data_IF_094633192871
#
_entry.id   IF_094633192871
#
_cell.length_a   1.000
_cell.length_b   1.000
_cell.length_c   1.000
_cell.angle_alpha   90.00
_cell.angle_beta   90.00
_cell.angle_gamma   90.00
#
_symmetry.space_group_name_H-M   'P 1'
#
loop_
_entity.id
_entity.type
_entity.pdbx_description
1 polymer ?
#
# COMPACT_ATOMS: atom_id res chain seq x y z
N UNK A 1 14.95 -23.74 -14.75
CA UNK A 1 15.59 -22.42 -15.40
C UNK A 1 14.93 -22.01 -16.28
N UNK A 2 14.27 -23.10 -17.56
CA UNK A 2 13.23 -22.81 -18.30
C UNK A 2 12.10 -21.65 -17.88
N UNK A 3 11.63 -21.84 -16.54
CA UNK A 3 10.11 -21.48 -16.40
C UNK A 3 10.56 -20.39 -15.99
N UNK A 4 11.61 -19.64 -15.56
CA UNK A 4 12.14 -18.31 -15.26
C UNK A 4 11.97 -17.15 -16.49
N UNK A 5 12.88 -17.78 -17.22
CA UNK A 5 13.41 -16.99 -18.56
C UNK A 5 11.81 -16.60 -19.44
N UNK A 6 11.04 -17.68 -19.15
CA UNK A 6 9.92 -17.14 -19.73
C UNK A 6 8.41 -16.11 -19.06
N UNK A 7 8.78 -16.02 -17.64
CA UNK A 7 8.25 -15.43 -16.90
C UNK A 7 8.33 -14.11 -16.41
N UNK A 8 10.02 -13.99 -16.74
CA UNK A 8 10.42 -12.51 -16.64
C UNK A 8 9.30 -11.21 -15.95
N UNK A 9 8.78 -10.91 -17.67
CA UNK A 9 7.60 -10.14 -17.85
C UNK A 9 6.42 -10.13 -16.48
N UNK A 10 6.31 -11.71 -16.65
CA UNK A 10 5.33 -11.34 -15.25
C UNK A 10 5.86 -10.75 -13.58
N UNK A 11 7.38 -11.55 -13.54
CA UNK A 11 7.55 -10.80 -12.17
C UNK A 11 8.09 -9.43 -12.03
N UNK A 12 8.03 -8.45 -12.85
CA UNK A 12 8.44 -7.82 -13.27
C UNK A 12 6.72 -7.00 -12.97
N UNK A 13 5.61 -7.15 -13.59
CA UNK A 13 4.33 -6.91 -13.60
C UNK A 13 3.91 -6.76 -11.99
N UNK A 14 4.07 -8.17 -11.30
CA UNK A 14 3.44 -8.81 -9.81
C UNK A 14 4.58 -7.95 -9.07
N UNK A 15 5.41 -7.36 -8.82
CA UNK A 15 6.62 -6.77 -7.90
C UNK A 15 5.89 -5.05 -8.43
N UNK A 16 5.65 -4.83 -9.62
CA UNK A 16 4.70 -3.37 -9.72
C UNK A 16 3.23 -3.10 -9.03
N UNK A 17 2.86 -4.39 -9.22
CA UNK A 17 1.77 -4.24 -8.76
C UNK A 17 1.58 -3.94 -6.85
N UNK A 18 2.45 -4.90 -6.64
CA UNK A 18 2.64 -4.84 -5.54
C UNK A 18 2.83 -3.65 -4.41
N UNK A 19 3.99 -3.00 -5.55
CA UNK A 19 3.97 -1.59 -5.09
C UNK A 19 2.98 -0.22 -5.10
N UNK A 20 2.36 -0.42 -6.05
CA UNK A 20 1.00 0.09 -6.41
C UNK A 20 -0.03 0.00 -5.38
N UNK A 21 -0.33 -1.35 -5.04
CA UNK A 21 -1.14 -1.57 -4.29
C UNK A 21 -1.18 -1.58 -3.07
N UNK A 22 0.54 -1.39 -2.67
CA UNK A 22 0.64 -0.73 -1.07
C UNK A 22 0.79 0.64 -1.03
N UNK A 23 0.92 1.71 -1.64
CA UNK A 23 0.84 3.11 -1.80
C UNK A 23 -0.59 3.07 -2.22
N UNK A 24 -1.04 2.65 -2.62
CA UNK A 24 -2.93 2.83 -3.11
C UNK A 24 -3.46 2.74 -1.81
N UNK A 25 -3.40 1.55 -0.79
CA UNK A 25 -3.83 1.50 0.54
C UNK A 25 -3.71 2.57 1.14
N UNK A 26 -2.31 3.18 1.50
CA UNK A 26 -2.06 4.59 2.45
C UNK A 26 -2.40 5.29 2.02
N UNK A 27 -2.59 5.71 0.71
CA UNK A 27 -3.47 7.07 0.23
C UNK A 27 -4.99 6.84 0.38
N UNK A 28 -5.48 5.72 0.05
CA UNK A 28 -7.21 5.24 0.65
C UNK A 28 -7.31 6.12 2.13
N UNK A 29 -6.42 5.28 2.69
CA UNK A 29 -6.91 5.09 4.00
C UNK A 29 -6.39 7.05 4.64
N UNK A 30 -5.33 7.88 4.14
CA UNK A 30 -4.57 9.09 4.07
C UNK A 30 -6.23 10.19 3.68
N UNK A 31 -6.63 9.78 2.88
CA UNK A 31 -7.64 10.57 2.09
C UNK A 31 -8.89 10.69 2.79
N UNK A 32 -9.35 9.71 3.51
CA UNK A 32 -10.25 9.32 4.49
C UNK A 32 -10.38 10.15 5.94
N UNK A 33 -9.19 9.57 6.52
CA UNK A 33 -8.91 10.72 8.02
C UNK A 33 -8.87 11.90 7.31
N UNK A 34 -8.45 12.76 6.55
CA UNK A 34 -7.77 13.97 6.06
C UNK A 34 -9.46 14.52 6.03
N UNK A 35 -10.20 13.57 4.97
CA UNK A 35 -11.79 14.40 4.69
C UNK A 35 -12.37 13.96 6.32
N UNK A 36 -12.50 13.60 6.80
CA UNK A 36 -12.99 13.14 8.11
C UNK A 36 -12.91 14.65 8.79
N UNK A 37 -11.62 14.70 9.04
CA UNK A 37 -11.11 16.15 9.72
C UNK A 37 -11.20 17.49 9.78
N UNK A 38 -11.58 17.02 8.32
CA UNK A 38 -12.14 19.03 7.34
C UNK A 38 -13.92 18.73 7.35
N UNK A 39 -14.19 17.80 7.86
CA UNK A 39 -15.77 17.96 8.12
C UNK A 39 -15.41 18.20 9.64
N UNK A 40 -15.40 17.31 10.33
CA UNK A 40 -15.36 18.21 11.96
C UNK A 40 -15.01 19.07 12.17
N UNK A 41 -14.18 20.17 11.32
CA UNK A 41 -13.69 21.58 11.33
C UNK A 41 -15.04 22.46 10.69
N UNK A 42 -16.12 22.26 10.66
CA UNK A 42 -17.20 22.46 10.07
C UNK A 42 -18.28 22.71 11.21
N UNK A 43 -18.39 24.39 11.55
CA UNK A 43 -19.56 24.30 12.71
C UNK A 43 -20.33 24.16 12.81
N UNK A 44 -20.83 23.42 11.47
CA UNK A 44 -22.69 23.81 11.15
C UNK A 44 -23.32 22.77 11.05
N UNK A 45 -21.95 21.81 12.22
CA UNK A 45 -22.88 19.74 12.38
C UNK A 45 -23.37 20.02 13.57
N UNK A 46 -24.60 18.99 13.75
CA UNK A 46 -25.11 18.52 14.65
C UNK A 46 -24.58 17.95 15.81
N UNK A 47 -24.81 17.93 17.13
CA UNK A 47 -24.21 16.65 17.75
C UNK A 47 -23.66 15.86 17.68
N UNK A 48 -25.28 14.43 17.22
CA UNK A 48 -25.19 13.71 16.53
C UNK A 48 -24.17 13.49 15.04
N UNK A 49 -24.02 14.45 14.64
CA UNK A 49 -22.98 13.93 13.02
C UNK A 49 -21.35 14.08 14.07
N UNK A 50 -20.81 15.32 15.00
CA UNK A 50 -20.20 15.31 15.38
C UNK A 50 -19.51 14.04 15.97
N UNK A 51 -20.15 13.31 17.16
CA UNK A 51 -19.87 11.98 17.49
C UNK A 51 -19.97 10.93 16.70
N UNK A 52 -20.98 10.88 15.73
CA UNK A 52 -20.33 9.89 14.48
C UNK A 52 -19.07 10.03 13.64
N UNK A 53 -18.94 11.48 13.23
CA UNK A 53 -17.70 11.91 12.62
C UNK A 53 -16.35 11.31 13.52
N UNK A 54 -16.19 11.62 14.71
CA UNK A 54 -15.27 11.30 15.53
C UNK A 54 -14.89 10.33 15.52
N UNK A 55 -16.41 9.71 15.60
CA UNK A 55 -15.86 7.69 15.89
C UNK A 55 -15.68 7.04 14.67
N UNK A 56 -15.80 7.51 13.48
CA UNK A 56 -15.40 7.00 12.42
C UNK A 56 -13.62 7.33 12.27
N UNK A 57 -13.39 8.96 12.31
CA UNK A 57 -12.17 9.44 12.33
C UNK A 57 -11.02 8.67 13.34
N UNK A 58 -11.85 8.25 15.04
CA UNK A 58 -10.70 7.13 15.96
C UNK A 58 -10.45 5.61 15.20
N UNK A 59 -11.96 5.36 14.32
CA UNK A 59 -12.08 4.25 14.03
C UNK A 59 -10.67 3.80 12.71
N UNK A 60 -10.51 5.19 11.62
CA UNK A 60 -9.82 5.18 10.58
C UNK A 60 -8.14 5.54 11.26
N UNK A 61 -7.96 6.01 12.38
CA UNK A 61 -6.47 6.40 12.79
C UNK A 61 -6.25 5.24 13.27
N UNK A 62 -6.96 4.53 13.78
CA UNK A 62 -6.63 2.79 14.52
C UNK A 62 -6.35 1.88 13.48
N UNK A 63 -6.96 1.67 12.57
CA UNK A 63 -7.28 1.04 11.65
C UNK A 63 -5.61 1.03 10.79
N UNK A 64 -5.74 2.57 10.91
CA UNK A 64 -4.28 3.27 9.55
C UNK A 64 -3.19 2.17 10.69
N UNK A 65 -3.05 2.61 12.10
CA UNK A 65 -1.74 2.09 12.33
C UNK A 65 -1.83 0.58 12.94
N UNK A 66 -2.60 0.09 13.06
CA UNK A 66 -2.52 -1.78 13.29
C UNK A 66 -2.88 -2.01 12.09
N UNK A 67 -3.35 -1.91 10.97
CA UNK A 67 -3.79 -3.10 9.55
C UNK A 67 -3.23 -1.72 8.56
N UNK A 68 -3.45 -1.02 7.94
CA UNK A 68 -3.12 -0.54 6.91
C UNK A 68 -1.53 0.04 6.54
N UNK A 69 -0.97 0.71 7.88
CA UNK A 69 0.82 0.93 7.58
C UNK A 69 1.67 -0.54 7.60
N UNK A 70 0.99 -1.49 8.42
CA UNK A 70 1.88 -2.81 8.22
C UNK A 70 1.61 -3.45 7.07
N UNK A 71 0.16 -3.45 6.78
CA UNK A 71 0.24 -4.36 5.24
C UNK A 71 0.78 -3.84 4.31
N UNK A 72 0.67 -2.26 4.27
CA UNK A 72 1.54 -1.32 2.96
C UNK A 72 2.77 -1.69 3.05
N UNK A 73 3.45 -1.65 4.27
CA UNK A 73 4.87 -1.93 4.38
C UNK A 73 5.42 -3.21 4.13
N UNK A 74 4.48 -4.52 4.19
CA UNK A 74 4.91 -5.58 3.97
C UNK A 74 4.72 -5.64 2.19
N UNK A 75 3.52 -5.26 1.52
CA UNK A 75 3.67 -5.09 0.09
C UNK A 75 4.86 -4.32 -0.48
N UNK A 76 5.16 -3.48 -0.49
CA UNK A 76 6.21 -2.53 -0.64
C UNK A 76 7.26 -3.11 -0.19
N UNK A 77 7.50 -4.27 0.72
CA UNK A 77 8.60 -4.69 0.94
C UNK A 77 8.99 -5.95 -0.19
N UNK A 78 8.01 -6.57 -0.04
CA UNK A 78 7.66 -7.57 -1.10
C UNK A 78 7.70 -7.41 -2.45
N UNK A 79 7.07 -6.33 -2.99
CA UNK A 79 7.50 -5.57 -4.17
C UNK A 79 9.04 -5.36 -4.83
N UNK A 80 9.31 -4.74 -3.69
CA UNK A 80 10.96 -4.20 -4.07
C UNK A 80 11.68 -5.74 -3.66
N UNK A 81 11.46 -6.52 -2.93
CA UNK A 81 12.24 -7.78 -2.73
C UNK A 81 11.94 -8.89 -3.82
N UNK A 82 11.09 -8.74 -4.93
CA UNK A 82 10.40 -9.82 -6.29
C UNK A 82 11.06 -8.51 -6.87
N UNK A 83 11.12 -7.12 -7.56
CA UNK A 83 12.18 -6.89 -8.25
C UNK A 83 13.62 -6.69 -8.27
N UNK A 84 14.21 -6.89 -7.24
CA UNK A 84 15.43 -6.79 -6.75
C UNK A 84 16.06 -8.70 -7.08
N UNK A 85 15.15 -9.55 -6.86
CA UNK A 85 15.31 -11.01 -7.38
C UNK A 85 15.46 -10.87 -8.82
N UNK A 86 14.71 -10.31 -9.21
CA UNK A 86 14.92 -10.06 -10.97
C UNK A 86 16.14 -9.89 -11.61
N UNK A 87 16.59 -8.83 -10.53
CA UNK A 87 17.65 -8.16 -11.12
C UNK A 87 19.45 -8.78 -10.44
N UNK A 88 19.17 -9.60 -9.40
CA UNK A 88 20.22 -10.73 -9.23
C UNK A 88 20.49 -11.40 -10.43
N UNK A 89 19.27 -12.04 -10.09
CA UNK A 89 19.08 -13.60 -11.70
C UNK A 89 19.07 -12.91 -13.17
N UNK A 90 18.93 -11.63 -13.52
CA UNK A 90 19.74 -11.64 -14.64
C UNK A 90 21.57 -11.29 -14.50
N UNK A 91 21.73 -10.80 -13.75
CA UNK A 91 23.56 -10.69 -13.43
C UNK A 91 24.26 -11.98 -13.25
N UNK A 92 23.36 -12.97 -12.24
CA UNK A 92 24.14 -14.29 -12.47
C UNK A 92 23.73 -14.84 -13.88
N UNK A 93 22.61 -14.91 -14.58
CA UNK A 93 22.51 -15.66 -16.03
C UNK A 93 23.70 -14.58 -16.96
N UNK A 94 24.10 -13.41 -16.83
CA UNK A 94 25.17 -12.59 -17.79
C UNK A 94 26.63 -13.17 -17.32
N UNK A 95 26.80 -13.35 -15.72
CA UNK A 95 28.22 -14.46 -15.38
C UNK A 95 28.52 -15.52 -16.01
N UNK A 96 27.19 -16.47 -16.60
CA UNK A 96 27.25 -17.97 -16.87
C UNK A 96 26.93 -18.13 -18.09
N UNK A 97 27.09 -16.74 -19.16
CA UNK A 97 26.97 -16.87 -20.62
C UNK A 97 28.34 -16.61 -21.06
#
# INVERSE_FOLDING_TARGET
>A
MSWMKNNKKFIVVLGVFLLFAGIGILLVSKVEIDGLEAMLVNESLSVEEVWRFEGALQWWRKTYVTVTLPVSVFLLISGIATLMSQFLLSVLEDMDA
#
